data_IF_098302001275
#
_entry.id   IF_098302001275
#
_cell.length_a   1.000
_cell.length_b   1.000
_cell.length_c   1.000
_cell.angle_alpha   90.00
_cell.angle_beta   90.00
_cell.angle_gamma   90.00
#
_symmetry.space_group_name_H-M   'P 1'
#
loop_
_entity.id
_entity.type
_entity.pdbx_description
1 polymer ?
#
# COMPACT_ATOMS: atom_id res chain seq x y z
N UNK A 1 23.85 -2.90 -7.52
CA UNK A 1 23.70 -3.02 -6.04
C UNK A 1 22.00 -3.77 -6.02
N UNK A 2 21.67 -4.47 -6.64
CA UNK A 2 19.89 -5.20 -6.78
C UNK A 2 19.06 -5.37 -5.33
N UNK A 3 18.82 -4.36 -4.13
CA UNK A 3 17.85 -4.75 -3.17
C UNK A 3 16.92 -5.80 -3.61
N UNK A 4 17.07 -6.72 -3.00
CA UNK A 4 15.53 -8.03 -3.39
C UNK A 4 14.68 -7.40 -2.42
N UNK A 5 13.01 -7.98 -3.30
CA UNK A 5 12.07 -7.05 -2.84
C UNK A 5 11.64 -8.68 -1.90
N UNK A 6 11.54 -9.02 -0.85
CA UNK A 6 11.61 -10.45 -0.34
C UNK A 6 10.11 -10.25 0.42
N UNK A 7 8.52 -9.52 0.74
CA UNK A 7 7.63 -9.48 0.77
C UNK A 7 6.77 -9.37 0.84
N UNK A 8 5.32 -10.19 0.30
CA UNK A 8 3.85 -9.69 0.09
C UNK A 8 3.06 -10.38 1.06
N UNK A 9 2.46 -9.85 1.44
CA UNK A 9 1.38 -9.55 2.55
C UNK A 9 0.09 -9.86 1.75
N UNK A 10 -1.44 -10.08 2.16
CA UNK A 10 -2.57 -9.42 1.50
C UNK A 10 -3.75 -8.98 2.03
N UNK A 11 -4.53 -8.15 1.66
CA UNK A 11 -5.21 -7.56 2.36
C UNK A 11 -6.95 -7.10 1.37
N UNK A 12 -7.77 -6.57 1.91
CA UNK A 12 -9.25 -6.00 0.91
C UNK A 12 -10.18 -4.95 1.61
N UNK A 13 -10.47 -4.41 1.05
CA UNK A 13 -11.58 -3.27 1.86
C UNK A 13 -13.21 -3.03 0.40
N UNK A 14 -14.06 -2.89 1.17
CA UNK A 14 -15.28 -2.28 0.12
C UNK A 14 -15.57 -1.27 0.65
N UNK A 15 -16.62 -0.11 -0.52
CA UNK A 15 -16.50 1.13 -0.53
C UNK A 15 -17.87 1.21 -0.32
N UNK A 16 -18.12 2.88 0.44
CA UNK A 16 -19.78 3.52 0.18
C UNK A 16 -19.27 5.05 0.17
N UNK A 17 -19.57 5.53 -0.95
CA UNK A 17 -19.23 7.09 -1.78
C UNK A 17 -19.20 7.78 -0.58
N UNK A 18 -18.55 9.09 -0.98
CA UNK A 18 -18.87 10.64 -1.08
C UNK A 18 -18.36 11.40 -2.10
N UNK A 19 -18.04 12.83 -1.93
CA UNK A 19 -18.42 13.11 -3.15
C UNK A 19 -16.66 13.48 -3.93
N UNK A 20 -16.89 13.39 -5.26
CA UNK A 20 -15.68 14.19 -5.85
C UNK A 20 -15.57 15.81 -5.63
N UNK A 21 -14.49 16.41 -4.92
CA UNK A 21 -14.46 17.46 -4.74
C UNK A 21 -13.04 17.14 -4.44
N UNK A 22 -11.66 18.01 -5.12
CA UNK A 22 -10.96 18.75 -5.05
C UNK A 22 -10.76 19.81 -5.18
N UNK A 23 -11.05 20.72 -3.79
CA UNK A 23 -10.49 21.88 -3.39
C UNK A 23 -8.93 21.97 -3.87
N UNK A 24 -8.41 22.94 -4.68
CA UNK A 24 -7.14 23.47 -4.63
C UNK A 24 -7.25 24.54 -3.30
N UNK A 25 -7.03 24.22 -2.35
CA UNK A 25 -6.97 24.37 -1.02
C UNK A 25 -5.50 25.02 -1.26
N UNK A 26 -5.18 27.03 -0.96
CA UNK A 26 -4.13 27.79 -0.86
C UNK A 26 -3.21 27.13 0.09
N UNK A 27 -2.03 27.12 -0.68
CA UNK A 27 -0.70 26.78 0.03
C UNK A 27 -0.08 27.67 1.19
N UNK A 28 -0.93 28.11 2.41
CA UNK A 28 -0.86 28.79 3.23
C UNK A 28 -0.23 27.18 4.83
N UNK A 29 0.19 27.57 4.97
CA UNK A 29 1.09 26.26 5.84
C UNK A 29 1.93 27.64 6.54
N UNK A 30 1.55 27.96 7.58
CA UNK A 30 1.84 29.00 8.54
C UNK A 30 2.46 28.16 9.80
N UNK A 31 3.89 27.87 9.95
CA UNK A 31 4.76 27.60 11.45
C UNK A 31 5.44 29.39 11.77
N UNK A 32 4.88 30.08 12.62
CA UNK A 32 5.72 31.20 13.03
C UNK A 32 6.81 30.70 13.73
N UNK A 33 6.98 29.46 14.33
CA UNK A 33 8.01 29.29 15.47
C UNK A 33 9.05 28.07 14.70
N UNK A 34 9.29 27.77 13.85
CA UNK A 34 10.51 27.14 13.07
C UNK A 34 10.26 25.94 13.71
N UNK A 35 9.08 25.26 14.71
CA UNK A 35 9.51 23.62 15.23
C UNK A 35 9.04 23.09 14.21
N UNK A 36 9.89 21.85 13.92
CA UNK A 36 9.67 20.63 12.91
C UNK A 36 7.82 19.91 13.45
N UNK A 37 7.10 19.89 12.24
CA UNK A 37 6.04 19.54 13.11
C UNK A 37 5.74 18.15 13.26
N UNK A 38 7.16 17.39 12.45
CA UNK A 38 7.62 16.16 12.78
C UNK A 38 7.99 15.41 13.96
N UNK A 39 8.87 16.46 14.84
CA UNK A 39 8.99 16.14 16.15
C UNK A 39 7.93 16.06 17.09
N UNK A 40 6.74 16.69 17.38
CA UNK A 40 5.75 16.91 18.32
C UNK A 40 4.05 16.30 17.21
N UNK A 41 4.23 15.64 16.31
CA UNK A 41 3.22 14.73 15.84
C UNK A 41 3.74 13.45 14.49
N UNK A 42 3.18 11.99 15.08
CA UNK A 42 3.75 11.74 13.95
C UNK A 42 3.19 11.86 12.13
N UNK A 43 4.12 12.40 11.87
CA UNK A 43 3.32 13.08 9.96
C UNK A 43 3.31 11.64 9.21
N UNK A 44 2.09 11.40 9.01
CA UNK A 44 2.43 10.34 7.75
C UNK A 44 2.07 10.95 6.61
N UNK A 45 2.90 10.46 5.84
CA UNK A 45 2.74 10.63 4.11
C UNK A 45 2.36 9.68 3.79
N UNK A 46 1.32 9.79 2.48
CA UNK A 46 0.16 9.28 1.36
C UNK A 46 0.26 9.32 0.34
N UNK A 47 0.78 9.03 -0.40
CA UNK A 47 1.27 8.76 -2.12
C UNK A 47 0.30 8.05 -2.64
N UNK A 48 -1.32 7.91 -3.42
CA UNK A 48 -1.93 7.65 -4.22
C UNK A 48 -1.77 7.65 -5.66
N UNK A 49 -1.79 6.40 -6.40
CA UNK A 49 -1.59 6.24 -7.64
C UNK A 49 -0.32 6.94 -8.58
N UNK A 50 0.66 7.18 -8.07
CA UNK A 50 2.29 7.72 -8.43
C UNK A 50 2.36 6.15 -9.50
N UNK A 51 3.23 6.45 -10.38
CA UNK A 51 4.32 5.53 -11.58
C UNK A 51 4.96 5.30 -10.49
N UNK A 52 5.34 3.40 -10.49
CA UNK A 52 6.31 3.00 -9.80
C UNK A 52 7.62 4.35 -9.80
N UNK A 53 7.74 4.48 -10.90
CA UNK A 53 9.30 4.97 -10.35
C UNK A 53 9.35 6.03 -9.83
N UNK A 54 8.14 6.54 -8.63
CA UNK A 54 8.19 7.73 -8.18
C UNK A 54 8.31 7.12 -6.47
N UNK A 55 8.64 5.67 -6.30
CA UNK A 55 8.68 5.18 -4.71
C UNK A 55 10.02 5.48 -4.20
N UNK A 56 11.03 5.03 -5.64
CA UNK A 56 13.01 5.65 -5.12
C UNK A 56 12.84 7.21 -3.72
N UNK A 57 12.33 8.03 -5.11
CA UNK A 57 12.77 9.52 -4.56
C UNK A 57 11.38 9.61 -3.57
N UNK A 58 10.84 8.77 -3.17
CA UNK A 58 9.52 8.89 -1.85
C UNK A 58 10.03 8.27 -0.94
N UNK A 59 10.85 6.81 -0.94
CA UNK A 59 11.50 6.31 0.14
C UNK A 59 12.72 7.34 0.62
N UNK A 60 13.17 8.02 -0.45
CA UNK A 60 14.03 8.57 0.02
C UNK A 60 14.18 9.79 0.84
N UNK A 61 12.78 10.48 0.58
CA UNK A 61 11.94 11.73 1.26
C UNK A 61 11.33 11.12 2.49
N UNK A 62 11.09 10.24 3.12
CA UNK A 62 11.12 9.26 3.91
C UNK A 62 11.51 9.30 5.23
N UNK A 63 12.72 8.70 4.52
CA UNK A 63 14.08 8.27 5.15
C UNK A 63 13.62 7.25 6.36
N UNK A 64 13.90 7.46 7.57
CA UNK A 64 13.85 6.28 8.64
C UNK A 64 11.99 6.39 9.18
N UNK A 65 11.47 7.06 9.03
CA UNK A 65 10.03 7.13 9.07
C UNK A 65 9.22 5.68 8.47
N UNK A 66 7.82 5.66 9.27
CA UNK A 66 7.25 4.50 8.79
C UNK A 66 6.04 6.00 7.71
N UNK A 67 5.82 5.03 6.81
CA UNK A 67 5.05 4.89 5.48
C UNK A 67 4.28 4.58 4.57
N UNK A 68 3.11 4.60 3.74
CA UNK A 68 2.65 4.10 2.88
C UNK A 68 2.98 4.26 1.87
N UNK A 69 2.71 3.49 0.87
CA UNK A 69 2.33 4.01 -0.74
C UNK A 69 1.53 2.85 -1.23
N UNK A 70 0.27 3.36 -2.10
CA UNK A 70 -0.67 2.53 -2.58
C UNK A 70 -1.34 2.57 -3.97
N UNK A 71 -1.42 1.49 -4.47
CA UNK A 71 -1.21 1.23 -5.85
C UNK A 71 -2.74 0.78 -6.07
N UNK A 72 -3.70 1.64 -6.79
CA UNK A 72 -5.03 1.32 -7.25
C UNK A 72 -5.25 0.86 -8.44
N UNK A 73 -6.14 -0.32 -9.10
CA UNK A 73 -6.15 -0.60 -10.44
C UNK A 73 -7.87 -1.03 -10.67
N UNK A 74 -8.10 -0.95 -12.08
CA UNK A 74 -9.49 -0.94 -12.58
C UNK A 74 -9.49 -2.60 -12.04
N UNK A 75 -8.95 -3.63 -11.77
CA UNK A 75 -9.22 -4.84 -11.75
C UNK A 75 -8.10 -5.86 -11.91
N UNK A 76 -7.85 -6.88 -11.04
CA UNK A 76 -6.44 -7.77 -11.19
C UNK A 76 -7.10 -8.39 -12.64
N UNK A 77 -5.42 -8.78 -13.22
CA UNK A 77 -5.61 -9.62 -14.32
C UNK A 77 -5.95 -10.80 -14.40
N UNK A 78 -6.40 -11.39 -15.31
CA UNK A 78 -7.40 -12.99 -15.43
C UNK A 78 -6.22 -14.34 -15.03
N UNK A 79 -6.25 -14.94 -13.79
CA UNK A 79 -5.47 -16.37 -13.26
C UNK A 79 -6.40 -16.95 -13.59
N UNK A 80 -6.17 -17.76 -14.84
CA UNK A 80 -7.20 -18.92 -15.36
C UNK A 80 -6.46 -20.32 -14.42
N UNK A 81 -4.98 -20.13 -13.85
CA UNK A 81 -4.30 -21.39 -13.55
C UNK A 81 -5.23 -21.78 -12.09
N UNK A 82 -5.88 -20.46 -11.41
CA UNK A 82 -6.66 -20.51 -10.23
C UNK A 82 -7.93 -20.37 -10.43
N UNK A 83 -8.28 -20.54 -11.61
CA UNK A 83 -9.70 -20.61 -12.14
C UNK A 83 -10.46 -19.45 -11.51
N UNK A 84 -10.01 -18.43 -11.79
CA UNK A 84 -10.03 -17.07 -11.64
C UNK A 84 -10.19 -15.74 -13.13
N UNK A 85 -11.69 -15.24 -13.31
CA UNK A 85 -11.55 -14.78 -14.48
C UNK A 85 -10.74 -13.32 -13.97
N UNK A 86 -11.51 -11.97 -14.47
CA UNK A 86 -10.67 -10.67 -14.47
C UNK A 86 -11.41 -10.18 -13.29
N UNK A 87 -10.43 -9.84 -12.58
CA UNK A 87 -11.17 -8.90 -11.09
C UNK A 87 -11.66 -7.82 -10.90
N UNK A 88 -12.36 -7.66 -10.13
CA UNK A 88 -13.47 -5.88 -10.41
C UNK A 88 -12.50 -4.86 -9.43
N UNK A 89 -12.76 -3.73 -9.81
CA UNK A 89 -11.96 -2.89 -9.01
C UNK A 89 -11.79 -2.44 -7.26
N UNK A 90 -12.87 -3.18 -7.14
CA UNK A 90 -13.43 -3.38 -5.33
C UNK A 90 -11.75 -4.46 -4.92
N UNK A 91 -11.00 -4.06 -4.24
CA UNK A 91 -10.12 -4.68 -4.05
C UNK A 91 -8.65 -5.34 -4.81
N UNK A 92 -8.54 -4.46 -5.75
CA UNK A 92 -7.69 -4.18 -6.89
C UNK A 92 -6.77 -2.97 -6.50
N UNK A 93 -5.74 -3.28 -5.75
CA UNK A 93 -4.85 -2.48 -5.36
C UNK A 93 -3.55 -3.36 -4.58
N UNK A 94 -2.59 -2.68 -4.13
CA UNK A 94 -1.44 -2.82 -3.60
C UNK A 94 -0.49 -2.04 -2.65
N UNK A 95 -0.83 -2.19 -1.55
CA UNK A 95 -0.11 -1.58 -0.10
C UNK A 95 1.53 -1.46 -0.27
N UNK A 96 1.97 -0.89 -0.12
CA UNK A 96 3.97 -0.79 0.09
C UNK A 96 3.79 -0.33 2.10
N UNK A 97 3.87 -0.83 2.80
CA UNK A 97 4.05 -0.45 4.27
C UNK A 97 5.48 -0.25 4.43
N UNK A 98 6.02 1.35 4.70
CA UNK A 98 7.91 1.18 4.67
C UNK A 98 7.92 1.07 6.15
N UNK A 99 8.99 -0.02 6.64
CA UNK A 99 9.25 -0.04 7.57
C UNK A 99 8.42 -0.84 8.56
N UNK A 100 7.48 -1.80 8.33
CA UNK A 100 6.44 -2.15 8.74
C UNK A 100 5.97 -3.20 8.53
N UNK A 101 5.56 -4.08 9.24
CA UNK A 101 4.95 -5.16 9.52
C UNK A 101 3.61 -5.24 9.33
N UNK A 102 2.96 -4.59 9.44
CA UNK A 102 1.10 -4.56 9.25
C UNK A 102 0.81 -3.06 8.27
N UNK A 103 -0.67 -2.76 8.49
CA UNK A 103 -1.29 -1.63 7.32
C UNK A 103 -1.50 -0.44 8.12
N UNK A 104 -1.32 -0.66 9.63
CA UNK A 104 -1.71 0.62 10.01
C UNK A 104 -0.37 1.06 10.83
N UNK A 105 0.66 0.61 10.35
CA UNK A 105 2.40 0.92 11.01
C UNK A 105 2.48 0.84 12.46
N UNK A 106 2.02 -0.07 13.06
CA UNK A 106 1.93 -0.01 14.74
C UNK A 106 3.38 -1.29 15.03
N UNK A 107 3.90 -1.81 13.60
CA UNK A 107 4.51 -2.98 13.93
C UNK A 107 6.14 -2.58 13.35
N UNK A 108 6.89 -1.71 13.84
CA UNK A 108 8.00 -1.35 13.36
C UNK A 108 8.63 -2.64 12.44
N UNK A 109 9.51 -1.87 11.40
CA UNK A 109 10.31 -3.19 10.98
C UNK A 109 11.67 -2.71 9.84
N UNK A 110 13.06 -3.43 10.18
CA UNK A 110 13.85 -2.86 9.14
C UNK A 110 13.80 -2.87 7.79
N UNK A 111 12.74 -3.34 7.23
CA UNK A 111 12.64 -4.32 5.74
C UNK A 111 11.04 -3.37 5.30
N UNK A 112 10.48 -3.99 3.83
CA UNK A 112 9.32 -3.24 3.84
C UNK A 112 8.44 -4.36 3.68
N UNK A 113 7.03 -3.98 4.16
CA UNK A 113 6.22 -5.25 3.76
C UNK A 113 5.14 -4.98 2.45
N UNK A 114 4.99 -5.60 1.47
CA UNK A 114 3.70 -4.99 0.43
C UNK A 114 2.76 -6.26 0.51
N UNK A 115 1.28 -5.14 0.68
CA UNK A 115 -0.14 -6.10 0.87
C UNK A 115 -0.74 -6.35 -0.75
N UNK A 116 -0.72 -7.40 -1.08
CA UNK A 116 -1.76 -7.44 -2.47
C UNK A 116 -2.90 -7.75 -1.33
N UNK A 117 -3.68 -6.87 -2.41
CA UNK A 117 -5.42 -6.64 -1.68
C UNK A 117 -6.07 -7.52 -2.89
N UNK A 118 -7.04 -8.56 -2.04
CA UNK A 118 -7.81 -9.74 -3.23
C UNK A 118 -9.30 -9.48 -2.14
N UNK A 119 -10.38 -9.78 -3.49
CA UNK A 119 -11.61 -10.22 -2.03
C UNK A 119 -11.15 -11.38 -1.69
N UNK A 120 -11.84 -11.27 -0.79
CA UNK A 120 -11.76 -12.81 0.60
C UNK A 120 -12.22 -14.15 -0.77
N UNK A 121 -13.71 -14.11 -1.43
CA UNK A 121 -13.89 -15.24 -2.32
C UNK A 121 -12.67 -15.55 -3.70
N UNK A 122 -11.88 -14.10 -3.43
CA UNK A 122 -10.59 -14.77 -4.53
C UNK A 122 -9.40 -14.75 -3.77
N UNK A 123 -9.88 -15.07 -2.99
CA UNK A 123 -8.16 -15.35 -2.09
C UNK A 123 -6.81 -15.82 -2.66
N UNK A 124 -7.25 -16.77 -3.39
CA UNK A 124 -6.15 -17.88 -4.41
C UNK A 124 -5.30 -17.06 -5.34
N UNK A 125 -6.10 -15.92 -5.59
CA UNK A 125 -5.57 -14.64 -6.20
C UNK A 125 -3.73 -13.82 -5.79
N UNK A 126 -4.28 -13.65 -4.62
CA UNK A 126 -2.83 -13.06 -4.14
C UNK A 126 -1.64 -14.22 -4.02
N UNK A 127 -1.33 -15.68 -3.35
CA UNK A 127 -0.46 -16.66 -4.00
C UNK A 127 -0.05 -16.52 -5.62
N UNK A 128 -1.19 -16.53 -6.12
CA UNK A 128 -0.66 -16.18 -7.54
C UNK A 128 -0.08 -15.31 -8.31
N UNK A 129 -0.98 -13.75 -7.68
CA UNK A 129 0.02 -12.58 -8.09
C UNK A 129 1.83 -12.90 -7.44
N UNK A 130 2.18 -12.96 -6.43
CA UNK A 130 2.98 -13.57 -5.83
C UNK A 130 3.90 -14.22 -6.71
N UNK A 131 3.67 -15.55 -7.15
CA UNK A 131 4.47 -16.49 -8.09
C UNK A 131 4.50 -16.13 -9.37
N UNK A 132 3.67 -14.84 -9.97
CA UNK A 132 3.89 -13.91 -10.64
C UNK A 132 5.51 -13.18 -10.86
N UNK A 133 5.73 -12.92 -10.17
CA UNK A 133 7.50 -12.00 -9.41
C UNK A 133 8.09 -12.91 -8.78
N UNK A 134 8.04 -14.21 -8.66
CA UNK A 134 8.87 -14.79 -8.52
C UNK A 134 9.57 -14.75 -6.96
N UNK A 135 7.59 -14.41 -5.65
CA UNK A 135 7.74 -14.28 -4.66
C UNK A 135 6.82 -15.18 -3.66
N UNK A 136 6.46 -15.46 -2.93
CA UNK A 136 6.26 -16.07 -2.11
C UNK A 136 5.29 -15.38 -1.17
N UNK A 137 3.67 -15.40 -0.51
CA UNK A 137 3.05 -14.63 0.64
C UNK A 137 3.69 -15.21 1.91
N UNK A 138 4.04 -14.26 2.84
CA UNK A 138 4.47 -14.63 3.93
C UNK A 138 3.95 -14.58 5.23
N UNK A 139 2.56 -14.34 4.81
CA UNK A 139 1.75 -14.17 6.21
C UNK A 139 0.71 -14.49 5.97
N UNK A 140 -0.27 -14.84 6.58
CA UNK A 140 -1.84 -15.51 6.84
C UNK A 140 -2.37 -14.72 6.16
N UNK A 141 -3.89 -15.16 5.46
CA UNK A 141 -5.03 -14.11 4.82
C UNK A 141 -5.84 -14.19 6.17
N UNK A 142 -5.51 -12.45 6.52
CA UNK A 142 -6.39 -11.78 7.80
C UNK A 142 -7.68 -10.99 6.87
N UNK A 143 -8.80 -10.96 7.51
CA UNK A 143 -9.77 -10.70 7.18
C UNK A 143 -8.94 -8.81 8.38
N UNK A 144 -9.93 -8.05 7.50
CA UNK A 144 -9.42 -6.46 8.14
C UNK A 144 -10.61 -6.12 8.69
N UNK A 145 -10.69 -5.55 10.22
CA UNK A 145 -11.55 -5.37 11.01
C UNK A 145 -12.88 -4.29 10.51
N UNK A 146 -13.74 -4.48 10.99
CA UNK A 146 -14.86 -4.13 10.87
C UNK A 146 -14.92 -2.65 10.68
#
# INVERSE_FOLDING_TARGET
>A
MSCPWDAVGAGVRPVHGCPTGFAEGDTGGSSTNGDDPSAHFPVRLRALGRPPETVGPFLDAVGDSPATVRWDFMGWPEAPEVGLGVGGARGAFVTLAVRARDLDLAEPASDHTVFVHVKQVEAERAPWLAAQVGLRVIGELVEAPY
#
